data_IF_775101758111
#
_entry.id   IF_775101758111
#
_cell.length_a   1.000
_cell.length_b   1.000
_cell.length_c   1.000
_cell.angle_alpha   90.00
_cell.angle_beta   90.00
_cell.angle_gamma   90.00
#
_symmetry.space_group_name_H-M   'P 1'
#
loop_
_entity.id
_entity.type
_entity.pdbx_description
1 polymer ?
#
# COMPACT_ATOMS: atom_id res chain seq x y z
N UNK A 1 -6.84 -1.02 -5.59
CA UNK A 1 -7.19 -0.83 -4.20
C UNK A 1 -8.52 -0.08 -4.44
N UNK A 2 -9.65 -0.63 -3.54
CA UNK A 2 -11.01 0.59 -2.97
C UNK A 2 -10.56 1.49 -2.19
N UNK A 3 -12.20 2.13 -2.13
CA UNK A 3 -11.66 3.45 -0.78
C UNK A 3 -11.67 3.00 0.41
N UNK A 4 -10.76 3.74 0.68
CA UNK A 4 -9.94 3.57 2.08
C UNK A 4 -10.42 4.57 2.74
N UNK A 5 -9.97 4.77 4.65
CA UNK A 5 -9.96 6.24 5.27
C UNK A 5 -8.83 6.55 5.88
N UNK A 6 -8.74 7.82 6.12
CA UNK A 6 -7.44 8.20 6.52
C UNK A 6 -8.28 9.56 7.48
N UNK A 7 -8.04 9.01 8.86
CA UNK A 7 -8.70 9.70 9.97
C UNK A 7 -7.06 10.83 10.05
N UNK A 8 -7.28 11.78 9.93
CA UNK A 8 -5.74 12.91 10.41
C UNK A 8 -6.26 14.29 10.60
N UNK A 9 -5.46 14.79 11.72
CA UNK A 9 -5.42 16.19 12.43
C UNK A 9 -4.25 16.89 11.53
N UNK A 10 -4.52 18.02 11.19
CA UNK A 10 -3.96 18.77 10.63
C UNK A 10 -3.73 20.02 11.81
N UNK A 11 -2.46 20.76 12.42
CA UNK A 11 -1.99 21.70 12.46
C UNK A 11 -2.21 22.67 11.51
N UNK A 12 -2.89 24.07 11.76
CA UNK A 12 -2.68 24.78 11.10
C UNK A 12 -1.87 25.61 11.08
N UNK A 13 -0.68 25.51 12.74
CA UNK A 13 -0.22 26.86 12.70
C UNK A 13 1.64 26.67 12.34
N UNK A 14 1.47 25.16 11.83
CA UNK A 14 2.77 24.38 11.03
C UNK A 14 2.55 23.49 10.03
N UNK A 15 1.34 23.14 9.33
CA UNK A 15 1.04 22.91 8.42
C UNK A 15 1.27 21.31 8.65
N UNK A 16 1.35 20.74 9.86
CA UNK A 16 1.49 19.23 10.02
C UNK A 16 0.73 18.37 9.65
N UNK A 17 0.34 17.56 9.17
CA UNK A 17 -0.04 16.35 9.21
C UNK A 17 0.13 15.10 9.93
N UNK A 18 -0.80 14.79 10.67
CA UNK A 18 -0.65 13.00 11.34
C UNK A 18 -1.97 12.49 11.26
N UNK A 19 -1.98 11.38 10.80
CA UNK A 19 -3.41 10.54 10.66
C UNK A 19 -3.41 8.62 10.76
N UNK A 20 -4.32 8.38 10.62
CA UNK A 20 -4.44 6.64 10.92
C UNK A 20 -5.39 6.46 9.31
N UNK A 21 -4.31 5.73 9.00
CA UNK A 21 -4.76 5.54 7.56
C UNK A 21 -5.49 4.08 7.93
N UNK A 22 -6.55 3.48 6.64
CA UNK A 22 -7.08 2.19 6.78
C UNK A 22 -7.54 2.19 4.81
N UNK A 23 -6.50 1.03 4.60
CA UNK A 23 -7.14 0.85 3.22
C UNK A 23 -7.89 -0.87 3.49
N UNK A 24 -8.43 -0.83 2.71
CA UNK A 24 -9.28 -2.23 2.59
C UNK A 24 -7.87 -2.94 1.54
N UNK A 25 -7.93 -4.48 1.57
CA UNK A 25 -7.09 -5.50 0.88
C UNK A 25 -7.45 -5.34 -1.08
N UNK A 26 -6.54 -5.95 -1.66
CA UNK A 26 -6.95 -5.39 -3.16
C UNK A 26 -6.66 -6.72 -3.75
N UNK A 27 -7.24 -7.18 -4.82
CA UNK A 27 -7.34 -8.51 -5.59
C UNK A 27 -6.23 -7.93 -6.99
N UNK A 28 -5.13 -8.30 -6.76
CA UNK A 28 -3.95 -8.54 -7.98
C UNK A 28 -3.62 -9.57 -9.10
N UNK A 29 -4.02 -9.28 -10.07
CA UNK A 29 -3.76 -10.20 -11.15
C UNK A 29 -2.52 -9.78 -12.24
N UNK A 30 -1.61 -10.64 -12.45
CA UNK A 30 -0.45 -10.85 -13.43
C UNK A 30 -0.21 -12.27 -14.19
N UNK A 31 0.56 -11.97 -15.69
CA UNK A 31 0.99 -13.41 -16.20
C UNK A 31 2.03 -13.32 -16.08
N UNK A 32 2.39 -14.35 -15.29
CA UNK A 32 4.14 -14.72 -14.53
C UNK A 32 4.70 -15.67 -16.07
N UNK A 33 5.69 -15.12 -16.63
CA UNK A 33 6.95 -15.91 -17.67
C UNK A 33 5.51 -15.46 -18.76
N UNK A 34 4.78 -14.64 -19.14
CA UNK A 34 4.39 -14.55 -20.29
C UNK A 34 2.58 -15.74 -20.65
N UNK A 35 2.70 -16.34 -19.67
CA UNK A 35 2.04 -17.60 -20.23
C UNK A 35 1.28 -18.11 -18.81
N UNK A 36 1.54 -17.54 -17.59
CA UNK A 36 0.81 -17.89 -16.08
C UNK A 36 -0.17 -17.28 -15.63
N UNK A 37 -1.28 -17.21 -15.86
CA UNK A 37 -2.34 -16.36 -15.14
C UNK A 37 -1.95 -16.51 -13.45
N UNK A 38 -1.98 -15.34 -12.34
CA UNK A 38 -1.86 -15.71 -10.98
C UNK A 38 -2.37 -14.19 -10.12
N UNK A 39 -3.36 -15.23 -9.45
CA UNK A 39 -3.74 -14.33 -8.84
C UNK A 39 -3.27 -13.71 -7.04
N UNK A 40 -3.16 -12.58 -6.29
CA UNK A 40 -3.22 -12.85 -5.04
C UNK A 40 -3.88 -11.35 -4.70
N UNK A 41 -4.47 -11.78 -3.00
CA UNK A 41 -4.91 -10.92 -2.82
C UNK A 41 -3.80 -9.99 -1.28
N UNK A 42 -3.74 -8.72 -1.71
CA UNK A 42 -2.66 -8.39 -1.49
C UNK A 42 -3.24 -7.02 -0.28
N UNK A 43 -2.76 -7.37 1.07
CA UNK A 43 -3.37 -6.26 2.12
C UNK A 43 -2.47 -5.21 2.41
N UNK A 44 -2.67 -4.08 2.47
CA UNK A 44 -1.70 -2.70 2.96
C UNK A 44 -1.58 -2.74 4.44
N UNK A 45 -1.23 -3.05 5.32
CA UNK A 45 -0.99 -2.61 6.88
C UNK A 45 -0.12 -1.66 6.92
N UNK A 46 -0.95 -0.58 8.05
CA UNK A 46 -0.08 0.60 8.05
C UNK A 46 0.84 0.36 9.54
N UNK A 47 1.67 0.33 9.33
CA UNK A 47 2.83 0.43 10.90
C UNK A 47 2.54 2.07 10.85
N UNK A 48 2.33 2.36 12.35
CA UNK A 48 1.86 3.66 12.59
C UNK A 48 1.31 4.61 12.18
N UNK A 49 1.37 5.99 12.52
CA UNK A 49 0.71 7.04 11.57
C UNK A 49 1.38 7.72 10.22
N UNK A 50 0.17 8.23 9.55
CA UNK A 50 0.70 8.91 8.35
C UNK A 50 1.25 9.78 8.79
N UNK A 51 2.49 10.10 8.64
CA UNK A 51 2.55 11.79 8.78
C UNK A 51 2.68 12.96 7.63
N UNK A 52 2.98 14.36 7.57
CA UNK A 52 2.63 14.81 6.19
C UNK A 52 2.82 16.67 6.51
N UNK A 53 2.75 17.52 5.81
CA UNK A 53 2.96 18.85 5.99
C UNK A 53 2.01 19.24 4.78
N UNK A 54 1.61 20.62 4.87
CA UNK A 54 1.32 21.25 4.02
C UNK A 54 2.26 22.34 4.04
N UNK A 55 2.94 22.88 2.94
CA UNK A 55 3.47 24.29 2.54
C UNK A 55 3.63 24.87 0.93
N UNK A 56 3.38 25.34 1.11
CA UNK A 56 3.34 26.50 -0.58
C UNK A 56 2.39 25.58 -1.64
N UNK A 57 1.15 25.91 -0.76
CA UNK A 57 -0.48 25.26 -1.41
C UNK A 57 -0.09 23.59 -1.84
N UNK A 58 1.20 22.60 -0.97
CA UNK A 58 1.40 21.24 -1.77
C UNK A 58 1.08 20.37 -0.60
N UNK A 59 0.93 19.28 -0.59
CA UNK A 59 0.72 18.72 0.61
C UNK A 59 1.99 17.57 0.62
N UNK A 60 2.29 17.23 1.14
CA UNK A 60 3.62 16.11 1.31
C UNK A 60 3.07 14.89 2.13
N UNK A 61 3.02 13.53 1.89
CA UNK A 61 2.56 12.76 2.84
C UNK A 61 3.44 11.27 2.98
N UNK A 62 3.63 11.01 4.09
CA UNK A 62 3.99 9.49 4.33
C UNK A 62 3.62 8.71 5.09
N UNK A 63 3.77 7.21 4.48
CA UNK A 63 2.71 6.11 4.99
C UNK A 63 3.99 4.86 5.46
N UNK A 64 3.78 4.28 6.21
CA UNK A 64 5.03 3.10 5.66
C UNK A 64 3.40 1.70 6.24
N UNK A 65 3.39 1.04 5.14
CA UNK A 65 2.90 -0.10 5.39
C UNK A 65 3.46 -1.31 4.95
N UNK A 66 3.10 -2.05 5.76
CA UNK A 66 3.72 -4.03 5.66
C UNK A 66 2.75 -4.53 4.28
N UNK A 67 3.36 -4.95 3.41
CA UNK A 67 2.40 -5.63 2.20
C UNK A 67 2.24 -6.79 2.29
N UNK A 68 1.10 -7.30 2.76
CA UNK A 68 0.65 -8.85 3.01
C UNK A 68 0.10 -9.56 1.78
N UNK A 69 0.81 -10.88 1.56
CA UNK A 69 0.06 -11.82 0.29
C UNK A 69 -0.39 -12.93 0.93
N UNK A 70 -2.30 -12.90 0.31
CA UNK A 70 -2.58 -13.65 0.88
C UNK A 70 -3.77 -14.35 -0.61
N UNK A 71 -4.11 -15.43 -0.23
CA UNK A 71 -5.04 -16.01 -1.58
C UNK A 71 -4.92 -16.50 -2.71
N UNK A 72 -3.62 -16.62 -2.87
CA UNK A 72 -2.76 -17.08 -3.72
C UNK A 72 -3.02 -18.06 -4.67
N UNK A 73 -3.35 -17.83 -6.09
CA UNK A 73 -3.71 -18.72 -7.40
C UNK A 73 -2.98 -18.74 -8.46
N UNK A 74 -2.39 -19.66 -8.66
CA UNK A 74 -1.54 -19.96 -10.12
C UNK A 74 -2.11 -20.78 -10.87
N UNK A 75 -2.74 -20.58 -12.19
CA UNK A 75 -3.58 -20.90 -13.41
C UNK A 75 -4.69 -21.63 -12.74
N UNK A 76 -5.39 -20.94 -11.65
CA UNK A 76 -6.82 -21.36 -11.10
C UNK A 76 -6.55 -22.38 -9.39
N UNK A 77 -5.13 -22.88 -9.83
CA UNK A 77 -4.99 -23.44 -8.65
C UNK A 77 -4.39 -22.67 -7.48
N UNK A 78 -5.05 -22.82 -5.73
CA UNK A 78 -4.19 -22.12 -4.71
C UNK A 78 -3.33 -22.27 -4.50
N UNK A 79 -2.51 -21.53 -4.39
CA UNK A 79 -1.05 -21.86 -3.61
C UNK A 79 -0.63 -21.56 -1.94
N UNK A 80 -0.43 -22.37 -0.93
CA UNK A 80 -0.64 -22.14 -0.18
C UNK A 80 1.12 -21.18 0.46
N UNK A 81 0.55 -19.64 0.52
CA UNK A 81 1.74 -18.76 1.05
C UNK A 81 1.91 -18.92 2.69
N UNK A 82 1.18 -19.38 3.35
CA UNK A 82 1.32 -19.55 4.97
C UNK A 82 0.41 -18.19 5.48
N UNK A 83 0.03 -18.18 6.67
CA UNK A 83 -0.76 -17.18 7.44
C UNK A 83 0.60 -15.91 7.21
N UNK A 84 1.65 -16.33 6.95
CA UNK A 84 2.94 -14.82 7.65
C UNK A 84 3.47 -14.35 6.47
N UNK A 85 2.67 -14.23 5.09
CA UNK A 85 3.75 -13.94 4.16
C UNK A 85 3.47 -12.20 3.35
N UNK A 86 4.47 -11.88 4.11
CA UNK A 86 4.51 -10.34 4.44
C UNK A 86 5.93 -9.61 4.10
N UNK A 87 5.78 -8.55 4.03
CA UNK A 87 7.12 -7.88 3.38
C UNK A 87 7.80 -8.09 4.90
N UNK A 88 9.36 -8.37 4.62
CA UNK A 88 9.97 -8.13 5.60
C UNK A 88 10.66 -6.86 6.06
N UNK A 89 9.90 -5.78 5.81
CA UNK A 89 10.75 -4.27 6.10
C UNK A 89 9.10 -3.76 5.70
N UNK A 90 9.07 -2.76 6.20
CA UNK A 90 7.32 -1.91 5.95
C UNK A 90 8.23 -0.74 4.21
N UNK A 91 7.05 -0.98 3.47
CA UNK A 91 6.69 0.18 2.61
C UNK A 91 7.10 1.29 2.90
N UNK A 92 7.64 2.25 2.36
CA UNK A 92 7.52 3.68 2.69
C UNK A 92 6.43 4.44 1.52
N UNK A 93 5.50 4.58 1.73
CA UNK A 93 4.45 5.23 0.58
C UNK A 93 4.50 6.73 0.59
N UNK A 94 6.05 7.42 0.00
CA UNK A 94 5.89 8.80 -0.53
C UNK A 94 4.65 9.66 -1.13
N UNK A 95 4.06 10.59 -0.96
CA UNK A 95 3.10 10.96 -2.17
C UNK A 95 2.91 12.89 -1.83
N UNK A 96 2.88 13.19 -3.02
CA UNK A 96 2.67 14.46 -2.70
C UNK A 96 1.58 15.23 -4.39
N UNK A 97 1.36 16.30 -4.21
CA UNK A 97 0.46 16.98 -4.46
C UNK A 97 -0.47 18.10 -4.42
N UNK A 98 -1.18 18.89 -5.28
CA UNK A 98 -1.59 20.54 -4.67
C UNK A 98 -2.24 19.86 -3.47
N UNK A 99 -2.74 20.94 -2.31
CA UNK A 99 -3.90 20.89 -1.49
C UNK A 99 -4.84 21.37 -2.27
N UNK A 100 -5.70 20.35 -1.90
CA UNK A 100 -7.54 20.84 -2.50
C UNK A 100 -8.48 20.69 -1.21
N UNK A 101 -9.08 21.70 -0.73
CA UNK A 101 -10.02 21.09 0.95
C UNK A 101 -10.98 19.95 0.59
N UNK A 102 -11.76 20.49 -0.98
CA UNK A 102 -12.57 19.36 -0.75
C UNK A 102 -12.25 17.94 -1.53
N UNK A 103 -11.28 17.90 -2.34
CA UNK A 103 -10.94 16.69 -2.77
C UNK A 103 -9.41 16.98 -3.76
N UNK A 104 -8.40 16.34 -3.23
CA UNK A 104 -7.02 16.88 -4.14
C UNK A 104 -6.55 14.99 -4.55
N UNK A 105 -5.65 15.19 -5.29
CA UNK A 105 -4.64 14.14 -6.00
C UNK A 105 -3.56 14.30 -5.61
N UNK A 106 -3.24 12.99 -4.62
CA UNK A 106 -1.72 12.83 -4.40
C UNK A 106 -1.21 11.73 -5.19
N UNK A 107 0.24 11.77 -5.60
CA UNK A 107 1.38 10.61 -6.62
C UNK A 107 2.31 10.49 -5.65
N UNK A 108 2.94 9.08 -6.03
CA UNK A 108 4.00 8.80 -5.32
C UNK A 108 4.70 7.69 -5.73
N UNK A 109 5.69 7.45 -5.69
CA UNK A 109 6.90 5.86 -6.16
C UNK A 109 7.24 5.39 -4.85
N UNK A 110 7.10 4.29 -4.98
CA UNK A 110 7.45 2.92 -3.84
C UNK A 110 8.30 2.07 -4.03
N UNK A 111 9.25 1.48 -3.52
CA UNK A 111 9.36 0.41 -3.78
C UNK A 111 8.68 -1.00 -2.56
N UNK A 112 8.63 -2.00 -3.31
CA UNK A 112 8.28 -3.03 -2.94
C UNK A 112 9.25 -3.89 -2.05
N UNK A 113 9.27 -3.74 -1.12
CA UNK A 113 10.19 -5.02 0.26
C UNK A 113 10.57 -6.08 -0.67
N UNK A 114 11.62 -7.03 0.21
CA UNK A 114 11.58 -8.37 -0.50
C UNK A 114 10.76 -9.20 0.68
N UNK A 115 9.99 -10.24 0.39
CA UNK A 115 8.94 -10.93 1.32
C UNK A 115 9.47 -11.79 2.25
N UNK A 116 9.07 -12.23 3.43
CA UNK A 116 9.41 -13.50 4.34
C UNK A 116 8.45 -13.87 5.01
N UNK A 117 8.08 -15.39 5.32
CA UNK A 117 7.18 -15.97 5.94
C UNK A 117 6.22 -16.09 4.74
N UNK A 118 6.83 -15.99 3.95
CA UNK A 118 6.04 -17.09 2.52
C UNK A 118 6.32 -19.03 2.54
N UNK A 119 5.47 -18.70 3.13
CA UNK A 119 5.84 -20.99 3.97
C UNK A 119 4.55 -21.44 3.51
N UNK A 120 4.54 -22.29 2.98
CA UNK A 120 3.31 -23.42 2.94
C UNK A 120 3.79 -24.78 3.14
N UNK A 121 4.01 -25.36 1.60
CA UNK A 121 4.46 -26.84 1.76
C UNK A 121 6.18 -26.66 1.09
N UNK A 122 6.07 -25.48 0.53
CA UNK A 122 7.71 -25.15 0.17
C UNK A 122 7.88 -23.64 0.36
N UNK A 123 9.39 -23.17 0.54
CA UNK A 123 9.42 -21.95 0.91
C UNK A 123 9.51 -20.96 -0.86
N UNK A 124 8.40 -19.86 -0.37
CA UNK A 124 8.00 -19.40 -1.33
C UNK A 124 8.57 -17.51 -1.42
N UNK A 125 9.39 -17.14 -0.37
CA UNK A 125 10.15 -15.68 -0.07
C UNK A 125 10.93 -15.65 -1.41
N UNK A 126 12.26 -16.62 -1.92
CA UNK A 126 12.48 -16.13 -2.83
C UNK A 126 11.73 -15.91 -4.11
N UNK A 127 10.76 -16.69 -4.29
CA UNK A 127 9.62 -16.53 -5.59
C UNK A 127 8.92 -15.02 -5.49
N UNK A 128 8.26 -14.74 -5.10
CA UNK A 128 8.03 -13.84 -4.48
C UNK A 128 8.65 -12.35 -4.02
N UNK A 129 9.55 -12.32 -3.95
CA UNK A 129 10.72 -10.92 -3.73
C UNK A 129 11.20 -11.12 -5.29
N UNK A 130 11.79 -12.04 -5.96
CA UNK A 130 11.58 -12.04 -7.44
C UNK A 130 10.37 -11.53 -8.58
N UNK A 131 9.68 -12.07 -8.26
CA UNK A 131 8.96 -11.57 -9.04
C UNK A 131 7.69 -9.91 -8.92
N UNK A 132 7.78 -9.58 -7.43
CA UNK A 132 6.97 -8.33 -7.03
C UNK A 132 8.13 -7.32 -6.35
N UNK A 133 9.29 -7.82 -5.75
CA UNK A 133 10.00 -6.82 -4.81
C UNK A 133 10.41 -5.84 -6.23
N UNK A 134 10.75 -4.57 -5.62
CA UNK A 134 11.67 -3.49 -6.60
C UNK A 134 11.06 -2.29 -6.89
N UNK A 135 11.93 -1.31 -6.51
CA UNK A 135 11.58 0.08 -7.46
C UNK A 135 10.44 0.29 -8.02
N UNK A 136 9.92 1.63 -8.56
CA UNK A 136 9.69 1.93 -9.69
C UNK A 136 7.72 1.22 -9.44
N UNK A 137 7.38 0.97 -8.60
CA UNK A 137 5.85 0.84 -7.90
C UNK A 137 5.43 2.18 -7.91
N UNK A 138 4.16 2.70 -8.47
CA UNK A 138 3.03 3.85 -8.25
C UNK A 138 2.53 4.03 -7.70
N UNK A 139 1.81 4.99 -6.52
CA UNK A 139 0.36 4.96 -6.42
C UNK A 139 -0.21 6.72 -6.78
N UNK A 140 -1.16 6.33 -7.15
CA UNK A 140 -2.34 7.53 -7.31
C UNK A 140 -3.53 7.10 -6.30
N UNK A 141 -3.17 8.54 -5.36
CA UNK A 141 -4.28 8.53 -4.03
C UNK A 141 -5.64 10.05 -4.56
N UNK A 142 -6.73 9.69 -4.68
CA UNK A 142 -7.15 10.61 -4.54
C UNK A 142 -7.99 10.82 -3.61
N UNK A 143 -8.14 11.62 -2.22
CA UNK A 143 -8.38 11.99 -1.10
C UNK A 143 -9.65 13.09 -1.44
N UNK A 144 -10.68 12.42 -0.71
CA UNK A 144 -11.87 13.24 -0.63
C UNK A 144 -12.31 13.81 0.82
N UNK A 145 -12.80 15.06 1.14
CA UNK A 145 -12.91 14.98 2.84
C UNK A 145 -14.63 14.70 2.64
N UNK A 146 -14.70 13.93 3.76
CA UNK A 146 -16.23 13.08 4.58
C UNK A 146 -16.52 13.80 5.36
N UNK A 147 -17.84 14.67 5.49
CA UNK A 147 -17.83 15.02 6.30
C UNK A 147 -17.68 14.70 7.79
N UNK A 148 -17.10 15.06 8.99
CA UNK A 148 -17.33 14.41 10.18
C UNK A 148 -18.76 13.89 10.46
N UNK A 149 -19.21 12.91 10.88
CA UNK A 149 -19.90 12.24 11.50
C UNK A 149 -20.96 13.79 12.74
N UNK A 150 -21.80 13.94 13.09
CA UNK A 150 -22.36 14.60 14.01
C UNK A 150 -21.96 14.02 15.45
#
# INVERSE_FOLDING_TARGET
IGPGRLDAELDLSTGAITGDLWLPPSDGYFIVFGFVPTTARTGMIPVGKVTGTISDGQVTANARVDIELGDVAVDGQPLDVGPTCVTTEPASLAVTGPFEMARMKLTGAYAIPTFGGCQGRERLDPLFTGLISGPGNTIELTLTLLASPP
#
